data_IF_769010714025
#
_entry.id   IF_769010714025
#
_cell.length_a   1.000
_cell.length_b   1.000
_cell.length_c   1.000
_cell.angle_alpha   90.00
_cell.angle_beta   90.00
_cell.angle_gamma   90.00
#
_symmetry.space_group_name_H-M   'P 1'
#
loop_
_entity.id
_entity.type
_entity.pdbx_description
1 polymer ?
#
# COMPACT_ATOMS: atom_id res chain seq x y z
N UNK A 1 -4.03 -15.31 -18.77
CA UNK A 1 -3.29 -14.08 -17.30
C UNK A 1 -1.88 -14.12 -17.91
N UNK A 2 -0.85 -13.24 -18.36
CA UNK A 2 0.41 -13.01 -18.95
C UNK A 2 1.24 -13.61 -18.09
N UNK A 3 2.53 -13.70 -18.45
CA UNK A 3 3.25 -13.87 -17.14
C UNK A 3 4.03 -12.87 -16.36
N UNK A 4 4.33 -12.58 -15.43
CA UNK A 4 5.00 -11.25 -14.83
C UNK A 4 5.75 -10.37 -15.35
N UNK A 5 5.68 -9.22 -15.93
CA UNK A 5 6.72 -8.26 -16.55
C UNK A 5 7.31 -7.39 -15.74
N UNK A 6 8.43 -7.05 -15.49
CA UNK A 6 9.59 -6.42 -14.84
C UNK A 6 10.16 -5.04 -15.64
N UNK A 7 9.24 -4.19 -14.86
CA UNK A 7 9.72 -2.81 -15.58
C UNK A 7 10.63 -2.03 -14.14
N UNK A 8 11.74 -1.27 -14.43
CA UNK A 8 12.69 -0.70 -13.35
C UNK A 8 11.99 0.96 -13.38
N UNK A 9 11.76 1.67 -12.35
CA UNK A 9 11.13 2.69 -12.22
C UNK A 9 12.06 4.13 -11.30
N UNK A 10 13.16 3.20 -11.10
CA UNK A 10 14.24 4.18 -10.85
C UNK A 10 15.89 3.40 -11.00
N UNK A 11 17.51 3.82 -11.03
CA UNK A 11 18.29 3.16 -10.86
C UNK A 11 18.86 2.35 -10.09
N UNK A 12 18.41 2.27 -8.82
CA UNK A 12 18.40 0.96 -7.31
C UNK A 12 18.01 -0.52 -7.95
N UNK A 13 18.47 -1.49 -8.24
CA UNK A 13 18.27 -2.71 -8.00
C UNK A 13 16.76 -3.35 -7.90
N UNK A 14 16.85 -2.28 -6.43
CA UNK A 14 15.26 -2.78 -5.87
C UNK A 14 14.45 -1.84 -6.65
N UNK A 15 14.38 -0.74 -6.92
CA UNK A 15 13.39 -0.10 -7.64
C UNK A 15 12.88 -0.39 -8.99
N UNK A 16 12.09 -1.28 -8.82
CA UNK A 16 11.10 -1.94 -10.01
C UNK A 16 9.62 -2.78 -9.68
N UNK A 17 8.78 -3.21 -10.46
CA UNK A 17 7.56 -3.09 -10.16
C UNK A 17 7.52 -4.64 -11.07
N UNK A 18 6.43 -5.47 -11.04
CA UNK A 18 6.02 -6.59 -11.93
C UNK A 18 4.33 -6.25 -12.39
N UNK A 19 4.34 -6.25 -13.48
CA UNK A 19 3.01 -6.34 -13.75
C UNK A 19 2.23 -7.16 -14.34
N UNK A 20 1.41 -7.86 -14.14
CA UNK A 20 0.54 -9.21 -14.50
C UNK A 20 -0.33 -8.53 -14.92
N UNK A 21 -1.11 -8.95 -16.18
CA UNK A 21 -2.21 -8.52 -17.39
C UNK A 21 -3.08 -9.43 -16.87
N UNK A 22 -4.30 -9.85 -16.70
CA UNK A 22 -5.48 -10.59 -16.57
C UNK A 22 -5.92 -10.62 -18.21
N UNK A 23 -6.54 -12.06 -18.28
CA UNK A 23 -7.15 -12.18 -19.33
C UNK A 23 -7.86 -11.13 -19.97
N UNK A 24 -7.59 -11.08 -22.09
CA UNK A 24 -8.71 -10.11 -22.93
C UNK A 24 -7.68 -9.59 -22.59
N UNK A 25 -8.19 -7.99 -23.62
CA UNK A 25 -7.59 -7.28 -24.85
C UNK A 25 -7.79 -5.68 -24.22
N UNK A 26 -8.56 -5.52 -23.19
CA UNK A 26 -9.01 -4.02 -22.56
C UNK A 26 -8.29 -3.38 -22.05
N UNK A 27 -8.71 -1.82 -21.26
CA UNK A 27 -7.19 -1.82 -20.11
C UNK A 27 -8.45 -2.28 -19.22
N UNK A 28 -7.90 -2.54 -17.99
CA UNK A 28 -7.96 -3.39 -16.72
C UNK A 28 -7.86 -2.25 -15.71
N UNK A 29 -8.61 -2.71 -14.33
CA UNK A 29 -8.57 -1.66 -13.27
C UNK A 29 -7.13 -2.06 -12.35
N UNK A 30 -6.30 -1.35 -12.12
CA UNK A 30 -4.90 -1.68 -11.76
C UNK A 30 -5.07 -1.84 -9.92
N UNK A 31 -4.47 -2.42 -9.33
CA UNK A 31 -4.32 -3.31 -8.32
C UNK A 31 -2.52 -3.28 -8.00
N UNK A 32 -2.55 -2.30 -7.05
CA UNK A 32 -0.70 -2.60 -6.96
C UNK A 32 -0.50 -3.10 -5.57
N UNK A 33 0.01 -3.80 -5.09
CA UNK A 33 0.44 -4.59 -4.27
C UNK A 33 1.38 -4.37 -3.98
N UNK A 34 1.54 -3.79 -2.14
CA UNK A 34 2.78 -3.95 -1.03
C UNK A 34 3.41 -4.64 0.03
N UNK A 35 4.34 -5.21 -0.39
CA UNK A 35 4.37 -5.52 1.04
C UNK A 35 5.14 -5.90 2.01
N UNK A 36 4.79 -6.32 2.96
CA UNK A 36 5.41 -6.45 4.71
C UNK A 36 6.76 -6.60 4.49
N UNK A 37 6.76 -6.72 6.08
CA UNK A 37 8.61 -6.93 6.85
C UNK A 37 9.20 -5.98 7.52
N UNK A 38 8.66 -4.92 7.85
CA UNK A 38 8.56 -3.87 8.46
C UNK A 38 9.69 -2.85 8.34
N UNK A 39 9.61 -2.63 6.98
CA UNK A 39 10.36 -1.71 6.28
C UNK A 39 11.97 -2.27 6.14
N UNK A 40 12.46 -3.42 6.77
CA UNK A 40 13.31 -3.81 7.03
C UNK A 40 13.70 -5.25 5.75
N UNK A 41 15.10 -5.27 5.16
CA UNK A 41 15.40 -5.80 4.40
C UNK A 41 15.53 -7.86 5.01
N UNK A 42 14.42 -8.16 5.41
CA UNK A 42 14.29 -9.44 5.52
C UNK A 42 13.46 -9.84 4.68
N UNK A 43 12.24 -9.49 4.45
CA UNK A 43 11.46 -10.02 3.20
C UNK A 43 11.18 -9.09 1.87
N UNK A 44 11.33 -9.24 1.08
CA UNK A 44 10.77 -8.74 -0.57
C UNK A 44 9.31 -8.76 -1.24
N UNK A 45 9.16 -8.65 -2.41
CA UNK A 45 8.23 -8.71 -3.39
C UNK A 45 7.73 -10.17 -3.57
N UNK A 46 8.53 -10.88 -3.38
CA UNK A 46 8.11 -12.52 -2.72
C UNK A 46 6.62 -12.51 -2.43
N UNK A 47 6.21 -11.78 -1.20
CA UNK A 47 5.22 -11.53 -0.51
C UNK A 47 4.15 -11.09 -1.04
N UNK A 48 4.42 -10.58 -2.18
CA UNK A 48 3.04 -9.55 -2.89
C UNK A 48 2.93 -10.46 -4.26
N UNK A 49 3.67 -11.08 -4.46
CA UNK A 49 3.16 -12.13 -6.24
C UNK A 49 2.08 -12.48 -5.69
N UNK A 50 2.01 -13.51 -4.78
CA UNK A 50 0.44 -14.20 -4.63
C UNK A 50 -0.67 -13.62 -4.81
N UNK A 51 -0.81 -12.69 -3.83
CA UNK A 51 -1.88 -11.90 -4.05
C UNK A 51 -2.34 -10.71 -5.37
N UNK A 52 -0.91 -10.74 -6.29
CA UNK A 52 -1.09 -9.83 -7.62
C UNK A 52 -1.49 -10.96 -8.84
N UNK A 53 -1.24 -12.54 -8.07
CA UNK A 53 -1.68 -13.52 -9.11
C UNK A 53 -3.00 -13.73 -8.95
N UNK A 54 -3.29 -13.63 -8.02
CA UNK A 54 -5.59 -13.73 -8.02
C UNK A 54 -5.80 -12.73 -8.29
N UNK A 55 -5.59 -11.39 -8.15
CA UNK A 55 -5.93 -10.09 -8.22
C UNK A 55 -5.91 -10.40 -9.88
N UNK A 56 -4.92 -10.60 -10.72
CA UNK A 56 -4.88 -10.46 -11.83
C UNK A 56 -5.55 -11.84 -12.75
N UNK A 57 -5.89 -12.73 -11.83
CA UNK A 57 -6.91 -14.29 -12.60
C UNK A 57 -8.09 -13.51 -12.49
N UNK A 58 -8.49 -12.87 -11.23
CA UNK A 58 -9.94 -12.11 -11.62
C UNK A 58 -9.87 -11.19 -12.11
N UNK A 59 -9.26 -10.31 -13.64
CA UNK A 59 -9.08 -9.61 -13.81
C UNK A 59 -9.03 -8.11 -13.99
N UNK A 60 -8.07 -7.74 -12.60
CA UNK A 60 -6.89 -6.59 -12.93
C UNK A 60 -5.19 -6.88 -13.29
N UNK A 61 -5.03 -5.49 -13.79
CA UNK A 61 -3.58 -5.21 -14.20
C UNK A 61 -3.14 -5.14 -12.55
N UNK A 62 -2.39 -6.14 -12.31
CA UNK A 62 -1.86 -6.72 -10.99
C UNK A 62 -0.70 -6.24 -10.74
N UNK A 63 -0.12 -5.28 -9.93
CA UNK A 63 1.13 -4.36 -10.20
C UNK A 63 2.19 -4.98 -8.74
N UNK A 64 3.25 -6.12 -8.66
CA UNK A 64 3.48 -6.15 -7.38
C UNK A 64 4.70 -4.94 -7.52
N UNK A 65 4.81 -4.43 -6.09
CA UNK A 65 6.19 -3.42 -6.17
C UNK A 65 7.24 -4.02 -5.43
N UNK A 66 8.54 -3.80 -5.61
CA UNK A 66 10.13 -4.03 -4.68
C UNK A 66 10.30 -2.69 -4.53
N UNK A 67 11.31 -2.10 -3.30
CA UNK A 67 11.76 -0.54 -2.76
C UNK A 67 12.48 -0.77 -1.95
N UNK A 68 13.25 -0.25 -1.76
CA UNK A 68 14.19 -0.17 -0.67
C UNK A 68 13.98 -0.25 0.64
N UNK A 69 14.17 -0.87 1.11
CA UNK A 69 14.58 -1.22 3.05
C UNK A 69 15.52 -0.39 3.66
N UNK A 70 15.23 -0.09 4.80
CA UNK A 70 16.02 -0.13 6.46
C UNK A 70 17.31 -1.35 6.00
N UNK A 71 18.33 -0.96 5.86
CA UNK A 71 19.41 -1.99 5.91
C UNK A 71 19.61 -2.39 3.97
N UNK A 72 18.92 -1.90 3.37
CA UNK A 72 19.10 -1.88 1.77
C UNK A 72 18.97 -0.79 0.95
N UNK A 73 19.59 0.18 1.97
CA UNK A 73 19.42 1.77 1.02
C UNK A 73 18.09 2.60 1.39
N UNK A 74 17.32 2.23 1.68
CA UNK A 74 16.12 2.48 2.03
C UNK A 74 16.13 3.08 3.41
N UNK A 75 14.65 3.63 4.04
CA UNK A 75 14.61 4.42 5.36
C UNK A 75 13.87 5.52 4.91
N UNK A 76 13.41 6.45 5.47
CA UNK A 76 13.55 8.32 5.50
C UNK A 76 14.30 8.78 4.34
N UNK A 77 14.08 9.48 3.48
CA UNK A 77 12.42 9.35 2.87
C UNK A 77 12.56 7.98 1.42
N UNK A 78 13.52 7.58 1.31
CA UNK A 78 13.75 6.56 0.51
C UNK A 78 12.78 5.56 -0.04
N UNK A 79 12.68 4.67 0.96
CA UNK A 79 10.74 4.44 1.22
C UNK A 79 9.80 4.62 0.47
N UNK A 80 9.42 5.68 0.79
CA UNK A 80 8.76 6.55 0.48
C UNK A 80 8.47 6.71 -0.58
N UNK A 81 9.61 7.43 -1.09
CA UNK A 81 10.07 7.88 -2.50
C UNK A 81 10.02 7.15 -3.54
N UNK A 82 10.33 5.56 -2.98
CA UNK A 82 10.57 4.69 -4.16
C UNK A 82 8.89 4.45 -4.40
N UNK A 83 7.93 4.22 -2.84
CA UNK A 83 6.27 3.53 -3.72
C UNK A 83 5.79 4.77 -4.17
N UNK A 84 6.16 6.14 -4.61
CA UNK A 84 5.65 7.00 -4.62
C UNK A 84 6.17 7.04 -5.90
N UNK A 85 7.71 6.68 -6.23
CA UNK A 85 8.23 6.81 -7.98
C UNK A 85 7.20 5.45 -8.82
N UNK A 86 7.12 4.71 -7.82
CA UNK A 86 6.79 3.58 -8.46
C UNK A 86 5.26 3.27 -9.14
N UNK A 87 4.27 4.14 -7.89
CA UNK A 87 2.86 4.44 -8.78
C UNK A 87 3.23 5.86 -9.54
N UNK A 88 3.70 6.83 -9.41
CA UNK A 88 4.19 7.65 -10.64
C UNK A 88 4.83 7.27 -12.24
N UNK A 89 5.01 5.95 -11.56
CA UNK A 89 5.67 5.48 -13.27
C UNK A 89 4.27 4.82 -14.12
N UNK A 90 3.12 4.31 -13.24
CA UNK A 90 2.56 3.43 -13.90
C UNK A 90 1.86 4.19 -15.28
N UNK A 91 1.94 5.37 -15.50
CA UNK A 91 1.36 6.22 -17.11
C UNK A 91 2.42 5.86 -17.54
N UNK A 92 3.04 5.71 -17.38
CA UNK A 92 4.73 5.68 -18.19
C UNK A 92 5.21 3.87 -18.58
N UNK A 93 4.07 2.68 -18.43
CA UNK A 93 4.50 1.36 -18.24
C UNK A 93 4.71 1.57 -19.96
N UNK A 94 4.75 0.52 -20.91
CA UNK A 94 4.67 -0.32 -22.17
C UNK A 94 3.35 -0.45 -22.70
N UNK A 95 2.70 -1.11 -21.29
CA UNK A 95 1.36 -1.55 -21.35
C UNK A 95 0.51 -0.80 -21.10
N UNK A 96 0.60 0.54 -20.84
CA UNK A 96 -0.32 1.50 -20.29
C UNK A 96 -1.75 1.24 -21.01
N UNK A 97 -1.76 1.51 -22.40
CA UNK A 97 -3.36 1.17 -22.67
C UNK A 97 -4.19 -0.47 -22.45
N UNK A 98 -3.35 -1.40 -21.80
CA UNK A 98 -3.90 -1.87 -20.72
C UNK A 98 -4.51 -1.91 -19.50
N UNK A 99 -4.12 -0.52 -19.16
CA UNK A 99 -4.22 0.00 -17.49
C UNK A 99 -5.32 1.08 -17.72
N UNK A 100 -6.33 0.69 -16.90
CA UNK A 100 -7.44 1.92 -16.77
C UNK A 100 -7.21 2.38 -15.51
N UNK A 101 -6.28 3.48 -15.21
CA UNK A 101 -5.72 4.46 -13.99
C UNK A 101 -6.74 5.28 -13.67
N UNK A 102 -8.12 5.26 -14.02
CA UNK A 102 -9.29 5.14 -13.33
C UNK A 102 -9.71 4.82 -12.25
N UNK A 103 -8.97 3.57 -12.44
CA UNK A 103 -9.33 2.63 -11.21
C UNK A 103 -8.38 1.91 -10.79
N UNK A 104 -7.51 2.69 -9.61
CA UNK A 104 -5.99 2.30 -9.00
C UNK A 104 -6.77 2.23 -7.32
N UNK A 105 -6.26 0.88 -7.12
CA UNK A 105 -6.51 0.23 -5.41
C UNK A 105 -4.97 0.17 -5.52
N UNK A 106 -4.56 0.07 -4.52
CA UNK A 106 -3.53 -0.33 -3.49
C UNK A 106 -3.53 -1.70 -2.37
N UNK A 107 -3.14 -2.16 -2.11
CA UNK A 107 -3.12 -3.61 -1.17
C UNK A 107 -2.14 -3.76 -0.46
N UNK A 108 -2.10 -3.25 0.43
CA UNK A 108 -1.02 -3.91 1.13
C UNK A 108 -1.05 -4.23 2.74
N UNK A 109 0.00 -5.16 2.89
CA UNK A 109 0.17 -5.96 4.33
C UNK A 109 1.32 -5.24 5.33
N UNK A 110 0.87 -5.58 6.48
CA UNK A 110 2.11 -4.82 7.78
C UNK A 110 2.62 -3.81 7.28
N UNK A 111 3.82 -3.49 7.04
CA UNK A 111 4.27 -2.42 6.42
C UNK A 111 3.88 -2.15 5.56
N UNK A 112 3.70 -3.00 4.88
CA UNK A 112 3.20 -2.26 3.07
C UNK A 112 1.54 -2.09 3.25
N UNK A 113 0.47 -2.37 3.90
CA UNK A 113 -0.45 -1.77 4.51
C UNK A 113 -0.20 -0.41 5.18
N UNK A 114 0.61 0.00 5.52
CA UNK A 114 1.57 0.98 6.10
C UNK A 114 1.71 2.06 5.10
N UNK A 115 2.25 1.50 3.75
CA UNK A 115 2.58 2.13 2.40
C UNK A 115 1.52 2.54 1.56
N UNK A 116 0.57 1.25 1.82
CA UNK A 116 -0.65 1.43 1.05
C UNK A 116 -1.44 2.51 1.49
N UNK A 117 -1.38 2.84 2.95
CA UNK A 117 -2.43 3.91 3.53
C UNK A 117 -1.86 5.33 3.27
N UNK A 118 -0.58 5.39 3.23
CA UNK A 118 0.40 6.50 3.06
C UNK A 118 -0.08 7.05 1.58
N UNK A 119 0.00 6.35 0.43
CA UNK A 119 0.15 6.15 -0.67
C UNK A 119 -1.55 6.33 -1.32
N UNK A 120 -2.39 6.55 -0.65
CA UNK A 120 -3.83 7.19 -1.23
C UNK A 120 -3.61 8.22 -0.68
N UNK A 121 -3.06 8.35 0.41
CA UNK A 121 -2.93 9.67 1.63
C UNK A 121 -2.09 10.91 1.16
N UNK A 122 -0.99 10.61 0.48
CA UNK A 122 0.24 11.26 -0.33
C UNK A 122 -0.61 12.90 -1.10
N UNK A 123 -1.12 12.52 -1.83
CA UNK A 123 -1.93 14.07 -2.24
C UNK A 123 -1.96 15.19 -1.47
N UNK A 124 -2.42 14.87 -0.41
CA UNK A 124 -2.93 16.28 0.77
C UNK A 124 -1.24 16.59 1.51
N UNK A 125 -0.11 15.84 0.60
CA UNK A 125 0.98 16.04 1.46
C UNK A 125 1.23 17.67 0.72
N UNK A 126 2.25 18.71 1.66
CA UNK A 126 2.65 20.02 1.04
C UNK A 126 3.56 19.40 -0.02
N UNK A 127 3.78 20.68 -0.44
CA UNK A 127 4.45 20.64 -2.08
C UNK A 127 6.22 20.70 -1.15
N UNK A 128 6.52 19.69 -2.06
CA UNK A 128 8.08 19.26 -2.35
C UNK A 128 8.48 18.21 -0.84
N UNK A 129 6.66 17.91 -0.24
CA UNK A 129 7.36 16.95 0.90
C UNK A 129 7.58 15.31 -0.03
N UNK A 130 8.50 14.73 1.15
CA UNK A 130 8.69 13.55 -0.04
C UNK A 130 7.55 12.64 -0.60
N UNK A 131 7.38 12.07 -2.26
CA UNK A 131 5.99 11.59 -3.03
C UNK A 131 4.85 12.36 -2.41
N UNK A 132 4.89 13.62 -2.53
CA UNK A 132 3.75 15.23 -2.64
C UNK A 132 3.47 14.98 -3.95
N UNK A 133 2.49 15.34 -4.80
CA UNK A 133 1.95 15.80 -5.81
C UNK A 133 2.43 14.95 -6.55
N UNK A 134 1.07 13.46 -6.14
CA UNK A 134 1.11 11.92 -7.42
C UNK A 134 0.66 12.38 -8.87
N UNK A 135 1.09 11.55 -9.53
CA UNK A 135 0.60 11.41 -11.18
C UNK A 135 -0.64 10.95 -11.19
N UNK A 136 -0.97 10.02 -9.88
CA UNK A 136 -1.85 9.22 -10.01
C UNK A 136 -2.67 8.90 -8.84
N UNK A 137 -4.29 8.68 -8.88
CA UNK A 137 -4.71 9.36 -7.65
C UNK A 137 -5.40 7.71 -7.38
N UNK A 138 -5.22 7.30 -6.43
CA UNK A 138 -5.65 6.02 -5.62
C UNK A 138 -7.39 6.21 -5.28
N UNK A 139 -7.64 5.41 -5.76
CA UNK A 139 -9.73 5.01 -5.49
C UNK A 139 -9.98 4.20 -4.57
N UNK A 140 -9.44 3.35 -4.21
CA UNK A 140 -9.63 2.18 -3.22
C UNK A 140 -8.11 1.96 -2.24
N UNK A 141 -8.64 1.11 -1.14
CA UNK A 141 -7.19 0.90 -0.23
C UNK A 141 -7.14 -0.57 0.76
N UNK A 142 -6.89 -1.73 0.35
CA UNK A 142 -6.80 -2.73 1.59
C UNK A 142 -5.94 -2.35 2.20
N UNK A 143 -6.00 -1.98 3.78
CA UNK A 143 -4.92 -2.16 4.27
C UNK A 143 -5.02 -3.11 5.52
N UNK A 144 -3.69 -4.31 5.21
CA UNK A 144 -3.90 -5.70 5.86
C UNK A 144 -3.08 -5.87 7.26
N UNK A 145 -3.38 -5.27 8.19
CA UNK A 145 -3.02 -4.96 9.55
C UNK A 145 -1.48 -3.98 9.61
N UNK A 146 -2.35 -2.74 8.93
CA UNK A 146 -1.41 -2.08 8.43
C UNK A 146 -1.21 -1.37 9.76
N UNK A 147 0.81 -0.75 9.77
CA UNK A 147 0.94 0.22 10.70
C UNK A 147 0.63 1.29 10.44
N UNK A 148 -0.62 2.04 10.87
CA UNK A 148 -1.04 3.25 10.16
C UNK A 148 -1.19 4.70 11.13
N UNK A 149 -0.69 4.45 12.39
CA UNK A 149 -0.43 5.17 13.33
C UNK A 149 1.26 4.79 13.83
N UNK A 150 2.07 5.90 13.06
CA UNK A 150 3.61 5.34 13.46
C UNK A 150 3.80 6.51 14.59
N UNK A 151 3.36 7.52 15.36
CA UNK A 151 4.09 7.62 16.80
C UNK A 151 3.57 6.87 17.45
N UNK A 152 2.14 6.14 17.26
CA UNK A 152 1.16 5.34 18.44
C UNK A 152 2.63 3.99 18.40
N UNK A 153 2.74 3.63 17.34
CA UNK A 153 3.46 2.68 17.07
C UNK A 153 4.65 2.62 17.29
N UNK A 154 5.96 3.83 17.04
CA UNK A 154 7.05 3.77 17.40
C UNK A 154 7.01 4.33 19.16
N UNK A 155 6.12 4.64 19.92
CA UNK A 155 5.51 5.14 20.99
C UNK A 155 5.39 3.38 22.31
N UNK A 156 4.70 2.52 21.20
CA UNK A 156 4.98 0.84 21.79
C UNK A 156 6.50 -0.05 21.19
N UNK A 157 7.37 0.51 20.27
CA UNK A 157 8.61 0.19 20.26
C UNK A 157 8.61 -1.17 19.36
N UNK A 158 6.81 -0.95 18.56
CA UNK A 158 6.59 -2.04 17.45
C UNK A 158 7.83 -2.03 16.32
N UNK A 159 7.31 -3.69 16.50
CA UNK A 159 8.61 -4.88 15.86
C UNK A 159 10.10 -4.13 15.86
N UNK A 160 10.26 -4.41 17.38
CA UNK A 160 11.69 -3.74 18.18
C UNK A 160 12.26 -2.49 17.59
N UNK A 161 11.50 -1.37 17.42
CA UNK A 161 12.03 -0.03 17.19
C UNK A 161 11.49 -0.06 15.44
N UNK A 162 10.97 -0.99 14.72
CA UNK A 162 10.78 -0.51 13.17
C UNK A 162 10.53 0.62 12.61
N UNK A 163 9.90 1.40 13.37
CA UNK A 163 9.18 2.75 12.98
C UNK A 163 10.35 3.83 13.16
N UNK A 164 11.23 3.53 14.17
CA UNK A 164 12.02 4.66 14.36
C UNK A 164 13.51 4.57 13.60
N UNK A 165 13.86 3.15 13.43
CA UNK A 165 14.77 2.98 12.02
C UNK A 165 14.14 3.40 10.61
N UNK A 166 13.05 3.01 10.37
CA UNK A 166 12.34 3.41 8.98
C UNK A 166 12.54 5.14 8.89
N UNK A 167 12.12 5.76 9.93
CA UNK A 167 12.31 6.98 10.23
C UNK A 167 13.40 8.16 10.75
N UNK A 168 14.08 7.27 11.34
CA UNK A 168 15.84 7.62 11.30
C UNK A 168 15.35 8.32 12.59
N UNK A 169 14.75 8.59 13.75
CA UNK A 169 14.59 8.84 14.75
C UNK A 169 13.11 8.57 15.45
N UNK A 170 13.12 9.31 16.90
CA UNK A 170 11.77 9.07 17.59
C UNK A 170 10.71 10.18 17.15
N UNK A 171 9.73 10.29 17.53
CA UNK A 171 8.73 11.35 17.44
C UNK A 171 8.69 12.82 18.11
N UNK A 172 9.45 12.58 18.70
CA UNK A 172 10.18 13.73 19.42
C UNK A 172 10.89 14.45 19.22
N UNK A 173 11.87 13.56 18.51
CA UNK A 173 13.25 14.05 17.67
C UNK A 173 12.98 14.48 15.85
N UNK A 174 12.32 13.93 15.65
CA UNK A 174 11.87 14.52 14.29
C UNK A 174 10.43 14.36 13.58
N UNK A 175 9.49 15.22 14.47
CA UNK A 175 8.20 15.16 14.39
C UNK A 175 7.39 15.34 12.75
N UNK A 176 7.91 16.08 12.17
CA UNK A 176 7.91 16.83 10.47
C UNK A 176 8.00 15.20 9.80
N UNK A 177 8.64 14.04 10.40
CA UNK A 177 8.72 12.88 9.33
C UNK A 177 7.70 11.99 9.81
N UNK A 178 7.12 11.59 11.13
CA UNK A 178 5.81 11.15 11.55
C UNK A 178 4.34 11.83 10.59
N UNK A 179 5.02 13.38 10.91
CA UNK A 179 3.73 14.01 10.36
C UNK A 179 3.25 13.87 8.51
N UNK A 180 4.44 13.23 8.02
CA UNK A 180 4.33 13.28 6.50
C UNK A 180 4.02 11.53 5.98
N UNK A 181 4.77 10.69 7.35
CA UNK A 181 4.77 9.35 6.33
C UNK A 181 3.58 8.66 7.56
N UNK A 182 2.61 8.96 8.65
CA UNK A 182 1.97 8.49 9.32
C UNK A 182 0.58 8.49 8.29
N UNK A 183 0.01 7.39 8.13
CA UNK A 183 -1.45 7.23 7.71
C UNK A 183 -2.76 8.27 8.18
N UNK A 184 -2.80 8.33 9.59
CA UNK A 184 -3.54 8.60 10.29
C UNK A 184 -3.78 10.27 10.47
N UNK A 185 -2.24 10.46 9.99
CA UNK A 185 -2.51 12.25 9.81
C UNK A 185 -2.94 12.76 8.11
N UNK A 186 -2.87 11.76 7.33
CA UNK A 186 -3.44 12.14 6.01
C UNK A 186 -4.99 11.19 5.53
N UNK A 187 -5.59 11.19 6.95
CA UNK A 187 -6.98 10.72 6.89
C UNK A 187 -8.18 12.10 7.02
N UNK A 188 -8.85 11.94 6.38
CA UNK A 188 -9.63 11.02 5.22
C UNK A 188 -9.07 11.69 3.78
N UNK A 189 -8.73 10.28 2.90
CA UNK A 189 -7.88 10.44 1.89
C UNK A 189 -8.92 10.68 0.37
N UNK A 190 -10.25 10.55 1.09
CA UNK A 190 -11.23 10.38 -0.46
C UNK A 190 -11.23 9.05 -1.14
N UNK A 191 -10.18 8.03 -0.95
CA UNK A 191 -10.30 6.59 -1.34
C UNK A 191 -11.40 6.11 -0.41
N UNK A 192 -11.87 4.96 -0.89
CA UNK A 192 -12.72 3.70 -0.42
C UNK A 192 -11.22 3.43 0.28
N UNK A 193 -11.66 2.63 1.65
CA UNK A 193 -10.64 2.25 2.46
C UNK A 193 -11.06 0.99 3.17
N UNK A 194 -10.41 -0.02 3.56
CA UNK A 194 -10.92 -1.11 4.23
C UNK A 194 -9.57 -1.32 5.54
N UNK A 195 -9.81 -1.37 5.97
CA UNK A 195 -8.66 -2.39 7.43
C UNK A 195 -9.45 -4.20 7.39
N UNK A 196 -8.21 -4.35 7.31
CA UNK A 196 -8.40 -6.13 7.62
C UNK A 196 -7.37 -6.33 8.96
N UNK A 197 -7.87 -7.04 9.74
CA UNK A 197 -7.13 -7.13 10.76
C UNK A 197 -7.32 -8.57 11.64
N UNK A 198 -6.37 -9.32 11.90
CA UNK A 198 -6.31 -10.31 12.47
C UNK A 198 -6.98 -10.11 13.87
N UNK A 199 -8.04 -10.35 14.99
CA UNK A 199 -8.03 -10.18 16.39
C UNK A 199 -7.11 -10.71 17.37
N UNK A 200 -6.02 -11.66 16.61
CA UNK A 200 -4.81 -12.52 17.51
C UNK A 200 -4.14 -12.18 17.21
N UNK A 201 -3.93 -10.95 16.51
CA UNK A 201 -2.21 -10.01 15.91
C UNK A 201 -1.35 -9.43 17.21
N UNK A 202 -0.53 -10.14 17.66
CA UNK A 202 0.30 -9.59 18.18
C UNK A 202 1.61 -8.80 17.87
N UNK A 203 1.78 -8.68 16.27
CA UNK A 203 2.79 -8.45 15.45
C UNK A 203 2.65 -6.81 15.33
N UNK A 204 1.49 -6.27 14.90
CA UNK A 204 0.72 -5.08 14.68
C UNK A 204 -0.50 -5.41 15.12
N UNK A 205 -0.97 -4.46 16.23
CA UNK A 205 -1.69 -4.27 17.24
C UNK A 205 -3.11 -3.80 16.54
N UNK A 206 -4.50 -4.68 16.37
CA UNK A 206 -5.53 -3.98 16.02
C UNK A 206 -5.74 -2.63 16.22
N UNK A 207 -5.40 -1.98 17.58
CA UNK A 207 -5.52 -0.81 17.54
C UNK A 207 -5.52 0.31 16.55
N UNK A 208 -4.48 -0.25 15.74
CA UNK A 208 -3.68 0.45 14.35
C UNK A 208 -4.96 0.77 13.43
N UNK A 209 -6.10 -0.40 13.19
CA UNK A 209 -6.65 0.15 12.43
C UNK A 209 -8.21 0.93 12.86
N UNK A 210 -8.29 0.19 14.44
CA UNK A 210 -9.29 1.14 14.78
C UNK A 210 -8.83 2.53 15.39
N UNK A 211 -7.69 3.20 15.39
CA UNK A 211 -7.11 4.47 15.72
C UNK A 211 -6.99 5.20 13.80
N UNK A 212 -7.18 4.24 12.74
CA UNK A 212 -7.23 4.53 11.69
C UNK A 212 -8.82 5.43 11.55
N UNK A 213 -9.61 4.35 11.31
CA UNK A 213 -11.29 4.73 11.27
C UNK A 213 -11.47 5.72 12.43
N UNK A 214 -11.19 6.23 13.20
CA UNK A 214 -12.02 6.58 14.47
C UNK A 214 -11.54 8.43 13.80
N UNK A 215 -10.51 8.65 13.18
CA UNK A 215 -10.11 9.39 12.19
C UNK A 215 -11.08 9.94 11.05
N UNK A 216 -11.28 8.56 10.36
CA UNK A 216 -12.25 8.38 9.28
C UNK A 216 -13.04 7.70 9.12
N UNK A 217 -14.39 7.74 10.10
CA UNK A 217 -15.63 6.76 9.83
C UNK A 217 -15.98 6.66 8.75
N UNK A 218 -15.24 6.56 7.57
CA UNK A 218 -16.00 5.95 6.11
C UNK A 218 -15.07 4.63 6.02
N UNK A 219 -14.13 4.90 7.05
CA UNK A 219 -13.45 3.34 6.64
C UNK A 219 -14.14 2.08 7.09
N UNK A 220 -13.74 1.11 5.81
CA UNK A 220 -14.47 0.05 7.05
C UNK A 220 -13.75 -0.95 7.17
N UNK A 221 -14.15 -1.61 8.53
CA UNK A 221 -12.91 -2.47 9.76
C UNK A 221 -13.78 -3.46 9.49
N UNK A 222 -12.77 -4.37 8.61
CA UNK A 222 -13.05 -6.19 9.00
C UNK A 222 -12.27 -6.92 10.41
N UNK A 223 -12.38 -7.00 11.10
CA UNK A 223 -12.02 -7.82 12.49
C UNK A 223 -12.27 -9.61 11.78
N UNK A 224 -11.44 -10.06 11.99
CA UNK A 224 -11.05 -11.72 11.42
C UNK A 224 -10.70 -12.68 12.20
N UNK A 225 -10.64 -13.62 12.47
CA UNK A 225 -10.25 -14.83 12.68
C UNK A 225 -8.64 -15.08 12.61
N UNK A 226 -7.89 -15.67 13.75
CA UNK A 226 -6.41 -15.49 13.63
C UNK A 226 -5.30 -14.41 13.58
N UNK A 227 -4.21 -14.29 13.26
CA UNK A 227 -2.53 -13.61 13.77
C UNK A 227 -2.29 -12.87 12.41
N UNK A 228 -1.45 -12.73 12.35
CA UNK A 228 -0.79 -11.46 11.39
C UNK A 228 -0.20 -11.95 10.42
N UNK A 229 -0.13 -13.52 9.97
CA UNK A 229 0.27 -13.76 8.32
C UNK A 229 -1.19 -14.43 7.94
N UNK A 230 -2.14 -14.98 8.09
CA UNK A 230 -3.25 -15.41 7.59
C UNK A 230 -3.72 -14.01 6.33
N UNK A 231 -3.50 -13.13 6.49
CA UNK A 231 -4.62 -12.22 5.89
C UNK A 231 -3.54 -12.19 4.35
N UNK A 232 -2.42 -12.48 4.30
CA UNK A 232 -1.26 -12.94 3.53
C UNK A 232 -1.91 -14.59 2.48
N UNK A 233 -2.94 -15.28 2.80
CA UNK A 233 -3.04 -16.46 2.85
C UNK A 233 -4.08 -16.28 1.20
N UNK A 234 -3.86 -16.62 0.32
CA UNK A 234 -4.78 -16.42 -0.79
C UNK A 234 -5.94 -17.41 -1.11
N UNK A 235 -5.97 -18.67 -0.26
CA UNK A 235 -6.99 -19.49 -0.11
C UNK A 235 -7.79 -19.18 1.41
N UNK A 236 -7.26 -18.04 2.35
CA UNK A 236 -7.49 -17.85 3.46
C UNK A 236 -9.34 -16.91 3.40
N UNK A 237 -10.05 -16.99 4.44
CA UNK A 237 -11.40 -15.94 4.06
C UNK A 237 -10.79 -14.87 4.61
N UNK A 238 -9.91 -14.45 4.81
CA UNK A 238 -9.29 -13.10 5.13
C UNK A 238 -9.03 -12.47 3.88
N UNK A 239 -8.45 -12.78 3.11
CA UNK A 239 -7.92 -12.23 1.53
C UNK A 239 -9.69 -12.38 0.89
N UNK A 240 -10.21 -13.15 1.10
CA UNK A 240 -11.25 -13.61 0.49
C UNK A 240 -11.62 -12.46 0.44
N UNK A 241 -12.42 -11.79 1.58
CA UNK A 241 -12.79 -10.87 2.13
C UNK A 241 -12.01 -9.38 1.37
N UNK A 242 -10.72 -9.37 1.43
CA UNK A 242 -10.50 -7.97 1.05
C UNK A 242 -10.50 -8.49 -0.85
N UNK A 243 -10.54 -9.27 -1.71
CA UNK A 243 -10.65 -9.47 -3.01
C UNK A 243 -12.24 -9.27 -3.26
N UNK A 244 -12.75 -9.33 -2.59
CA UNK A 244 -14.08 -9.50 -3.19
C UNK A 244 -14.82 -7.86 -2.54
N UNK A 245 -14.24 -7.57 -1.72
CA UNK A 245 -14.28 -5.88 -0.96
C UNK A 245 -13.90 -5.22 -2.71
N UNK A 246 -12.27 -5.50 -3.30
CA UNK A 246 -12.08 -4.73 -4.21
C UNK A 246 -12.57 -4.90 -5.41
N UNK A 247 -13.54 -6.08 -5.72
CA UNK A 247 -14.46 -6.26 -6.92
C UNK A 247 -15.69 -5.28 -6.78
N UNK A 248 -15.93 -4.51 -5.83
CA UNK A 248 -17.17 -4.03 -5.81
C UNK A 248 -16.70 -2.66 -5.86
N UNK A 249 -15.49 -2.19 -5.88
CA UNK A 249 -14.92 -0.95 -6.12
C UNK A 249 -14.12 -0.77 -7.42
N UNK A 250 -14.71 -1.53 -8.50
CA UNK A 250 -13.87 -2.01 -10.07
C UNK A 250 -14.43 -0.87 -10.58
N UNK A 251 -15.50 0.19 -10.46
CA UNK A 251 -16.11 1.45 -10.81
C UNK A 251 -15.31 2.65 -10.46
N UNK A 252 -15.54 3.76 -11.03
CA UNK A 252 -14.44 4.87 -10.63
C UNK A 252 -16.40 5.39 -9.66
N UNK A 253 -16.17 5.73 -8.16
CA UNK A 253 -17.25 6.76 -8.35
C UNK A 253 -17.51 8.01 -8.93
N UNK A 254 -18.17 8.67 -9.08
CA UNK A 254 -18.89 10.09 -9.97
C UNK A 254 -17.95 10.73 -9.71
N UNK A 255 -17.18 11.20 -8.70
CA UNK A 255 -16.47 12.36 -8.70
C UNK A 255 -14.59 11.90 -8.30
N UNK A 256 -14.14 11.24 -8.96
CA UNK A 256 -12.72 10.90 -9.19
C UNK A 256 -11.98 11.29 -10.03
N UNK A 257 -11.86 12.07 -10.64
CA UNK A 257 -10.90 12.28 -11.59
C UNK A 257 -9.51 11.90 -11.16
N UNK A 258 -9.06 10.70 -11.92
CA UNK A 258 -7.82 9.77 -11.36
C UNK A 258 -6.26 10.53 -11.83
N UNK A 259 -6.56 11.27 -13.12
CA UNK A 259 -5.34 11.69 -13.38
C UNK A 259 -5.80 13.32 -13.02
N UNK A 260 -4.46 13.18 -12.69
CA UNK A 260 -4.05 14.94 -12.15
C UNK A 260 -3.31 15.61 -13.43
N UNK A 261 -3.90 16.89 -13.57
CA UNK A 261 -2.98 17.59 -14.07
C UNK A 261 -1.59 18.16 -14.64
#
# INVERSE_FOLDING_TARGET
>A
MSAPRRSSYGPDPQQFLELTLPAGSGPAPVAVVLHGGFWRAAYGIELARPLAEDLAARGWAAVSVEYRRVGSGGGWPQTLDDVAAALDALPGLPDVDRLDLSVLAVVGHSAGGHLAGWAAGRHLLPAGAPGAAPRVRVTAAVLQAGVLDLERAAEQGMGDGAVTDLLGGTPAEHPGRYATASPVRLAPTGAAVLCVHGVEDTTVVPEQSERYAAVDPSVEVAAVPGDHMPLIDVDGAAWDLARTWLDRHRTPGPELSTLVP
#
